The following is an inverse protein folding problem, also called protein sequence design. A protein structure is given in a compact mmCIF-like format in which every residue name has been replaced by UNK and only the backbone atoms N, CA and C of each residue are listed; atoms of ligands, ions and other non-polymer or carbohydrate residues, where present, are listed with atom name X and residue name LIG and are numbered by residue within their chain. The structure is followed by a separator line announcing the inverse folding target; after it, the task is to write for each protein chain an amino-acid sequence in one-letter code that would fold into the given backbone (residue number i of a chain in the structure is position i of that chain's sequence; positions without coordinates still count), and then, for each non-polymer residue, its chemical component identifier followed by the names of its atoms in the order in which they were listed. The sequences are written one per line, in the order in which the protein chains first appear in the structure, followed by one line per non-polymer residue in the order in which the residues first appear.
data_IF_503462940684
#
_entry.id   IF_503462940684
#
_cell.length_a   1.000
_cell.length_b   1.000
_cell.length_c   1.000
_cell.angle_alpha   90.00
_cell.angle_beta   90.00
_cell.angle_gamma   90.00
#
_symmetry.space_group_name_H-M   'P 1'
#
loop_
_entity.id
_entity.type
_entity.pdbx_description
1 polymer ?
#
# COMPACT_ATOMS: atom_id res chain seq x y z
N UNK A 1 -0.56 -16.64 -5.24
CA UNK A 1 -0.62 -14.84 -5.54
C UNK A 1 -1.40 -14.39 -3.64
N UNK A 2 -0.12 -13.72 -3.26
CA UNK A 2 -0.29 -13.56 -1.67
C UNK A 2 -1.29 -12.72 -0.99
N UNK A 3 -2.00 -12.00 -2.12
CA UNK A 3 -3.61 -11.21 -1.41
C UNK A 3 -4.26 -12.38 -1.07
N UNK A 4 -4.59 -13.33 -2.20
CA UNK A 4 -5.49 -14.71 -2.46
C UNK A 4 -5.45 -15.57 -1.30
N UNK A 5 -4.19 -15.73 -0.44
CA UNK A 5 -3.61 -16.74 0.10
C UNK A 5 -3.52 -16.69 1.29
N UNK A 6 -3.44 -14.97 1.86
CA UNK A 6 -2.83 -14.45 2.92
C UNK A 6 -3.91 -13.26 3.26
N UNK A 7 -5.23 -12.87 2.72
CA UNK A 7 -5.82 -11.97 2.99
C UNK A 7 -7.32 -12.73 2.72
N UNK A 8 -8.32 -12.29 3.36
CA UNK A 8 -9.89 -12.14 3.05
C UNK A 8 -10.36 -11.70 1.51
N UNK A 9 -10.64 -12.51 0.69
CA UNK A 9 -11.14 -11.50 -1.07
C UNK A 9 -11.96 -10.45 -0.83
N UNK A 10 -12.79 -10.40 0.49
CA UNK A 10 -13.59 -9.04 1.08
C UNK A 10 -12.65 -8.30 1.52
N UNK A 11 -11.60 -8.68 1.49
CA UNK A 11 -10.92 -7.65 2.95
C UNK A 11 -10.01 -5.86 1.89
N UNK A 12 -9.23 -6.62 0.98
CA UNK A 12 -8.24 -5.88 0.62
C UNK A 12 -8.40 -6.02 -1.42
N UNK A 13 -8.68 -5.10 -1.53
CA UNK A 13 -8.91 -5.03 -3.23
C UNK A 13 -7.69 -4.88 -4.62
N UNK A 14 -7.47 -5.69 -5.57
CA UNK A 14 -6.39 -5.90 -6.10
C UNK A 14 -5.41 -4.21 -6.47
N UNK A 15 -7.08 -3.16 -6.75
CA UNK A 15 -6.00 -1.99 -6.80
C UNK A 15 -5.19 -0.95 -5.93
N UNK A 16 -5.66 -1.39 -4.95
CA UNK A 16 -5.38 -0.72 -3.78
C UNK A 16 -3.43 -1.26 -3.71
N UNK A 17 -3.62 -2.44 -3.69
CA UNK A 17 -1.83 -2.72 -3.58
C UNK A 17 -1.45 -2.84 -5.03
N UNK A 18 -2.09 -2.82 -5.80
CA UNK A 18 -1.40 -2.52 -7.20
C UNK A 18 -0.52 -1.33 -6.95
N UNK A 19 -1.29 -0.22 -6.47
CA UNK A 19 -0.89 1.21 -6.52
C UNK A 19 0.04 1.22 -5.05
N UNK A 20 0.20 0.57 -4.39
CA UNK A 20 1.05 0.65 -3.43
C UNK A 20 2.62 -0.19 -3.51
N UNK A 21 2.54 -1.60 -4.67
CA UNK A 21 3.41 -1.82 -5.06
C UNK A 21 4.36 -0.57 -6.16
N UNK A 22 3.51 -0.11 -6.99
CA UNK A 22 3.69 1.06 -7.95
C UNK A 22 4.81 1.58 -6.83
N UNK A 23 3.76 2.50 -5.54
CA UNK A 23 4.82 3.68 -5.45
C UNK A 23 6.14 3.15 -4.31
N UNK A 24 6.06 1.60 -3.81
CA UNK A 24 7.00 1.32 -3.17
C UNK A 24 8.04 1.32 -3.64
N UNK A 25 8.09 0.46 -5.06
CA UNK A 25 9.10 0.70 -6.43
C UNK A 25 9.47 1.43 -6.52
N UNK A 26 8.84 2.41 -6.53
CA UNK A 26 9.81 4.00 -6.90
C UNK A 26 10.28 4.65 -5.85
N UNK A 27 10.10 4.22 -4.77
CA UNK A 27 10.57 4.89 -3.40
C UNK A 27 11.89 3.92 -2.76
N UNK A 28 12.23 2.44 -3.67
CA UNK A 28 13.20 2.19 -3.52
C UNK A 28 14.35 2.64 -3.83
N UNK A 29 15.62 2.17 -2.97
CA UNK A 29 17.11 2.78 -4.08
C UNK A 29 16.93 1.60 -5.81
N UNK A 30 17.97 2.15 -7.04
CA UNK A 30 18.20 1.47 -7.90
C UNK A 30 18.89 0.11 -7.83
N UNK A 31 20.09 0.54 -6.69
CA UNK A 31 21.04 -0.84 -5.81
C UNK A 31 20.76 -1.39 -4.60
N UNK A 32 19.93 -2.16 -3.97
CA UNK A 32 19.76 -3.69 -4.52
C UNK A 32 18.43 -3.71 -4.83
N UNK A 33 17.88 -2.90 -5.81
CA UNK A 33 16.21 -2.91 -5.96
C UNK A 33 15.98 -4.48 -6.65
N UNK A 34 15.04 -5.53 -6.45
CA UNK A 34 14.80 -6.51 -6.32
C UNK A 34 13.09 -6.64 -6.47
N UNK A 35 12.68 -7.72 -6.79
CA UNK A 35 11.05 -8.13 -6.34
C UNK A 35 10.87 -8.35 -4.99
N UNK A 36 12.22 -9.42 -4.84
CA UNK A 36 11.81 -9.57 -3.45
C UNK A 36 12.27 -8.59 -1.94
N UNK A 37 13.30 -7.87 -2.36
CA UNK A 37 12.90 -6.21 -1.62
C UNK A 37 11.82 -5.53 -1.82
N UNK A 38 11.01 -5.29 -3.00
CA UNK A 38 9.85 -4.54 -3.11
C UNK A 38 9.09 -5.57 -2.35
N UNK A 39 8.68 -6.49 -2.33
CA UNK A 39 7.85 -7.13 -1.67
C UNK A 39 8.07 -7.63 -0.18
N UNK A 40 9.28 -7.69 0.45
CA UNK A 40 9.28 -7.22 1.60
C UNK A 40 9.11 -5.28 2.25
N UNK A 41 9.42 -4.54 1.14
CA UNK A 41 9.05 -3.33 1.58
C UNK A 41 7.36 -3.13 1.71
N UNK A 42 6.70 -3.57 0.87
CA UNK A 42 5.33 -4.01 0.68
C UNK A 42 5.25 -4.67 1.76
N UNK A 43 5.19 -5.78 2.20
CA UNK A 43 4.56 -6.30 3.48
C UNK A 43 5.03 -5.14 4.71
N UNK A 44 5.87 -4.37 4.64
CA UNK A 44 6.57 -3.62 5.75
C UNK A 44 5.47 -2.47 6.11
N UNK A 45 5.08 -1.77 4.94
CA UNK A 45 4.31 -0.90 4.92
C UNK A 45 2.67 -1.43 5.30
N UNK A 46 2.29 -2.57 4.75
CA UNK A 46 0.84 -3.06 5.09
C UNK A 46 1.51 -3.82 6.50
N UNK A 47 2.04 -3.92 7.33
CA UNK A 47 2.21 -4.18 8.48
C UNK A 47 2.18 -2.90 9.82
N UNK A 48 2.60 -1.80 8.87
CA UNK A 48 2.36 -0.63 9.70
C UNK A 48 1.60 0.25 8.56
N UNK A 49 0.32 -0.11 8.69
CA UNK A 49 -0.72 0.80 7.12
C UNK A 49 -0.79 1.95 7.59
N UNK A 50 -0.67 2.62 8.75
CA UNK A 50 -0.74 4.01 9.19
C UNK A 50 0.62 4.96 8.76
N UNK A 51 1.35 4.40 8.16
CA UNK A 51 2.56 4.75 7.97
C UNK A 51 2.69 4.96 6.22
N UNK A 52 1.33 4.20 5.64
CA UNK A 52 1.04 4.51 3.88
C UNK A 52 0.21 5.82 4.02
N UNK A 53 1.69 6.78 2.68
CA UNK A 53 0.99 7.60 1.97
C UNK A 53 1.43 7.83 0.84
N UNK A 54 0.71 6.68 -0.34
CA UNK A 54 0.83 7.04 -1.33
C UNK A 54 -0.10 7.94 -2.02
N UNK A 55 0.78 9.05 -2.95
CA UNK A 55 0.38 9.84 -3.75
C UNK A 55 1.21 10.42 -5.03
N UNK A 56 0.55 10.78 -5.97
CA UNK A 56 1.26 11.01 -7.35
C UNK A 56 0.55 12.84 -7.25
N UNK A 57 1.43 13.21 -8.05
CA UNK A 57 1.21 14.98 -9.13
C UNK A 57 1.34 14.69 -10.67
N UNK A 58 0.88 13.70 -10.94
CA UNK A 58 1.30 13.52 -12.68
C UNK A 58 -0.13 14.56 -13.50
N UNK A 59 -1.43 14.39 -12.55
CA UNK A 59 -2.67 14.53 -13.15
C UNK A 59 -3.61 15.48 -12.68
N UNK A 60 -3.01 16.13 -11.24
CA UNK A 60 -3.47 17.21 -10.47
C UNK A 60 -2.10 17.34 -9.26
N UNK A 61 -2.24 18.55 -8.49
CA UNK A 61 -1.59 18.87 -7.34
C UNK A 61 -2.30 18.82 -6.33
N UNK A 62 -1.63 18.60 -5.03
CA UNK A 62 -1.50 18.20 -3.91
C UNK A 62 -2.56 19.47 -3.35
N UNK A 63 -2.60 20.81 -3.94
CA UNK A 63 -3.80 21.53 -3.37
C UNK A 63 -4.76 21.28 -3.78
N UNK A 64 -5.14 20.56 -4.71
CA UNK A 64 -6.56 19.89 -5.21
C UNK A 64 -7.05 19.04 -4.18
N UNK A 65 -6.60 18.05 -3.68
CA UNK A 65 -6.74 17.17 -2.84
C UNK A 65 -7.54 18.20 -1.25
N UNK A 66 -8.40 17.23 -1.27
CA UNK A 66 -9.53 17.97 0.35
C UNK A 66 -8.21 17.22 1.35
N UNK A 67 -8.12 18.18 2.32
CA UNK A 67 -7.86 18.62 3.40
C UNK A 67 -7.72 16.89 3.98
N UNK A 68 -9.07 16.87 4.65
CA UNK A 68 -9.66 15.47 5.16
C UNK A 68 -9.02 13.89 4.61
N UNK A 69 -9.04 13.97 3.63
CA UNK A 69 -8.58 13.05 2.39
C UNK A 69 -6.83 12.91 2.62
N UNK A 70 -6.18 14.22 2.46
CA UNK A 70 -4.51 14.61 2.44
C UNK A 70 -3.87 13.97 3.99
N UNK A 71 -4.96 14.09 4.86
CA UNK A 71 -4.16 13.89 6.08
C UNK A 71 -4.56 12.45 6.90
N UNK A 72 -5.72 11.80 6.05
CA UNK A 72 -6.25 10.15 6.48
C UNK A 72 -4.94 9.42 6.38
N UNK A 73 -5.17 8.34 6.95
CA UNK A 73 -4.14 7.26 7.05
C UNK A 73 -5.33 6.00 7.39
N UNK A 74 -4.79 4.81 6.28
CA UNK A 74 -3.49 5.15 5.81
C UNK A 74 -4.19 5.79 4.23
N UNK A 75 -3.16 6.45 3.68
CA UNK A 75 -3.58 7.23 2.14
C UNK A 75 -3.23 6.17 1.06
N UNK A 76 -3.96 5.99 -0.02
CA UNK A 76 -3.40 5.53 -1.45
C UNK A 76 -4.36 6.33 -2.08
N UNK A 77 -4.01 7.40 -2.30
CA UNK A 77 -4.82 8.65 -3.04
C UNK A 77 -4.58 8.06 -5.01
N UNK A 78 -6.20 7.73 -4.99
CA UNK A 78 -5.85 7.73 -6.52
C UNK A 78 -5.30 8.28 -7.39
N UNK A 79 -4.64 8.06 -8.78
CA UNK A 79 -3.50 8.86 -9.08
C UNK A 79 -4.58 9.18 -10.36
N UNK A 80 -5.48 9.38 -10.42
CA UNK A 80 -6.81 9.83 -11.48
C UNK A 80 -7.64 10.67 -10.91
N UNK A 81 -7.94 10.80 -9.57
CA UNK A 81 -8.68 11.44 -8.89
C UNK A 81 -8.47 11.72 -7.56
N UNK A 82 -8.69 13.29 -7.61
CA UNK A 82 -7.74 13.67 -5.86
C UNK A 82 -9.03 13.42 -4.79
N UNK A 83 -10.28 13.39 -5.45
CA UNK A 83 -11.00 13.24 -4.39
C UNK A 83 -11.46 11.84 -3.67
N UNK A 84 -10.52 10.30 -4.44
CA UNK A 84 -10.30 9.49 -4.09
C UNK A 84 -9.44 8.70 -3.25
N UNK A 85 -9.74 8.45 -1.75
CA UNK A 85 -8.47 7.21 -1.37
C UNK A 85 -9.28 6.25 -1.35
N UNK A 86 -8.13 5.63 -2.32
CA UNK A 86 -8.64 3.91 -2.47
C UNK A 86 -8.38 2.82 -1.18
N UNK A 87 -7.99 3.38 -0.34
CA UNK A 87 -7.47 2.70 0.95
C UNK A 87 -8.58 2.28 1.36
N UNK A 88 -9.93 3.21 1.59
CA UNK A 88 -10.58 3.33 2.41
C UNK A 88 -12.05 2.75 1.56
N UNK A 89 -11.99 1.71 0.68
CA UNK A 89 -12.59 0.24 0.41
C UNK A 89 -11.99 -0.92 1.08
N UNK A 90 -10.78 -0.76 2.10
CA UNK A 90 -10.35 -1.91 2.54
C UNK A 90 -10.90 -2.17 3.83
N UNK A 91 -11.72 -2.98 4.53
CA UNK A 91 -12.86 -3.04 5.57
C UNK A 91 -11.64 -3.53 6.56
N UNK A 92 -10.86 -4.19 6.32
CA UNK A 92 -10.27 -4.32 7.94
C UNK A 92 -8.70 -4.53 7.62
N UNK A 93 -7.89 -3.26 8.10
CA UNK A 93 -6.54 -2.95 7.79
C UNK A 93 -5.81 -3.68 8.88
N UNK A 94 -6.21 -4.13 10.63
CA UNK A 94 -5.98 -5.24 10.91
C UNK A 94 -5.70 -6.67 10.88
N UNK A 95 -6.78 -6.95 9.82
CA UNK A 95 -6.38 -8.39 9.08
C UNK A 95 -5.22 -8.36 8.40
N UNK A 96 -5.33 -7.21 7.52
CA UNK A 96 -3.72 -7.39 6.16
C UNK A 96 -2.94 -7.21 7.25
N UNK A 97 -2.55 -6.08 8.23
CA UNK A 97 -1.21 -5.69 8.55
C UNK A 97 -0.68 -7.31 9.39
N UNK A 98 -1.87 -8.08 10.63
CA UNK A 98 -1.67 -9.45 10.98
C UNK A 98 -1.18 -10.69 9.64
N UNK A 99 -1.34 -10.24 8.22
CA UNK A 99 -1.29 -11.01 7.40
C UNK A 99 0.18 -10.65 6.67
N UNK A 100 0.54 -9.58 7.12
CA UNK A 100 1.94 -8.69 6.42
C UNK A 100 2.87 -9.12 7.60
N UNK A 101 2.57 -9.04 8.75
CA UNK A 101 3.35 -9.17 9.95
C UNK A 101 4.16 -10.88 9.71
N UNK A 102 3.00 -12.04 9.63
CA UNK A 102 2.86 -13.22 9.72
C UNK A 102 3.98 -13.60 8.21
N UNK A 103 3.45 -13.25 7.37
CA UNK A 103 4.57 -13.23 6.06
C UNK A 103 5.88 -12.61 6.45
N UNK A 104 6.20 -11.88 7.04
CA UNK A 104 7.74 -11.30 7.24
C UNK A 104 8.51 -12.36 8.04
N UNK A 105 7.58 -13.14 8.62
CA UNK A 105 8.13 -14.51 10.18
C UNK A 105 8.81 -15.19 9.17
N UNK A 106 8.65 -15.74 7.80
CA UNK A 106 8.63 -16.89 6.90
C UNK A 106 10.36 -16.77 6.67
N UNK A 107 10.51 -18.26 6.18
CA UNK A 107 12.18 -18.32 5.90
C UNK A 107 13.04 -17.58 4.82
N UNK A 108 11.90 -17.09 3.99
CA UNK A 108 12.11 -16.14 2.67
C UNK A 108 12.66 -15.13 3.55
N UNK A 109 12.26 -14.65 4.56
CA UNK A 109 12.44 -12.81 4.68
C UNK A 109 13.80 -13.00 6.18
N UNK A 110 14.39 -14.51 6.75
CA UNK A 110 14.82 -14.72 7.18
C UNK A 110 16.65 -14.62 6.57
#
# INVERSE_FOLDING_TARGET
MWKKSSVAVTTLKSYQLELLCIHVWNSLPIFPRSVATAFEAVLRKLSDYNSICACWTENYSMDQVPTGIAIARPLILDPANPYNNVADVCKNWPDVAAAAKRTLQKPFFK
#
